data_IF_628768466923
#
_entry.id   IF_628768466923
#
_cell.length_a   1.000
_cell.length_b   1.000
_cell.length_c   1.000
_cell.angle_alpha   90.00
_cell.angle_beta   90.00
_cell.angle_gamma   90.00
#
_symmetry.space_group_name_H-M   'P 1'
#
loop_
_entity.id
_entity.type
_entity.pdbx_description
1 polymer ?
2 non-polymer ?
3 water ?
#
# COMPACT_ATOMS: atom_id res chain seq x y z
N UNK A 1 -10.28 11.60 -14.52
CA UNK A 1 -9.97 10.47 -13.59
C UNK A 1 -10.97 9.35 -13.77
N UNK A 2 -10.59 8.16 -13.31
CA UNK A 2 -11.49 7.03 -13.39
C UNK A 2 -11.55 6.37 -12.03
N UNK A 3 -12.74 5.89 -11.65
CA UNK A 3 -12.89 5.16 -10.39
C UNK A 3 -12.53 3.74 -10.83
N UNK A 4 -11.49 3.18 -10.24
CA UNK A 4 -11.04 1.85 -10.62
C UNK A 4 -11.74 0.79 -9.79
N UNK A 5 -11.98 -0.36 -10.39
CA UNK A 5 -12.61 -1.40 -9.60
C UNK A 5 -11.51 -1.95 -8.68
N UNK A 6 -11.82 -2.09 -7.40
CA UNK A 6 -10.89 -2.65 -6.44
C UNK A 6 -11.20 -4.14 -6.43
N UNK A 7 -10.18 -4.93 -6.75
CA UNK A 7 -10.27 -6.39 -6.78
C UNK A 7 -10.44 -6.97 -5.37
N UNK A 8 -11.45 -7.82 -5.20
CA UNK A 8 -11.72 -8.42 -3.90
C UNK A 8 -11.04 -9.77 -3.73
N UNK A 9 -10.38 -10.32 -2.23
CA UNK A 9 -10.00 -11.69 -1.93
C UNK A 9 -11.34 -12.54 -2.16
N UNK A 10 -11.37 -13.36 -3.34
CA UNK A 10 -10.22 -13.96 -4.01
C UNK A 10 -10.00 -13.63 -5.48
N UNK A 11 -8.86 -13.66 -5.70
CA UNK A 11 -8.32 -13.28 -6.99
C UNK A 11 -6.82 -13.48 -7.00
N UNK A 12 -6.34 -14.18 -8.03
CA UNK A 12 -4.92 -14.47 -8.19
C UNK A 12 -4.00 -13.25 -8.36
N UNK A 13 -4.50 -12.17 -8.96
CA UNK A 13 -3.65 -10.99 -9.14
C UNK A 13 -3.15 -10.50 -7.78
N UNK A 14 -3.92 -10.74 -6.72
CA UNK A 14 -3.52 -10.27 -5.39
C UNK A 14 -2.32 -10.97 -4.80
N UNK A 15 -2.05 -12.20 -5.25
CA UNK A 15 -0.93 -12.95 -4.71
C UNK A 15 0.24 -12.98 -5.67
N UNK A 16 0.17 -12.16 -6.70
CA UNK A 16 1.24 -12.13 -7.70
C UNK A 16 2.28 -11.06 -7.39
N UNK A 17 3.55 -11.44 -7.21
CA UNK A 17 4.56 -10.39 -6.93
C UNK A 17 4.64 -9.46 -8.14
N UNK A 18 4.86 -8.19 -7.88
CA UNK A 18 4.86 -7.15 -8.90
C UNK A 18 6.20 -6.82 -9.51
N UNK A 19 6.19 -6.44 -10.78
CA UNK A 19 7.42 -6.04 -11.43
C UNK A 19 7.76 -4.62 -11.05
N UNK A 20 9.05 -4.31 -11.05
CA UNK A 20 9.49 -2.94 -10.77
C UNK A 20 9.05 -2.07 -11.93
N UNK A 21 8.76 -0.81 -11.62
CA UNK A 21 8.38 0.16 -12.64
C UNK A 21 9.69 0.56 -13.33
N UNK A 22 9.71 0.53 -14.66
CA UNK A 22 10.89 0.88 -15.44
C UNK A 22 10.63 2.15 -16.23
N UNK A 23 9.38 2.32 -16.64
CA UNK A 23 9.00 3.49 -17.41
C UNK A 23 8.17 4.42 -16.55
N UNK A 24 8.69 5.62 -16.32
CA UNK A 24 7.98 6.61 -15.51
C UNK A 24 7.32 7.51 -16.53
N UNK A 25 6.19 7.03 -17.04
CA UNK A 25 5.44 7.69 -18.10
C UNK A 25 4.08 8.24 -17.71
N UNK A 26 3.35 8.76 -18.71
CA UNK A 26 2.03 9.33 -18.43
C UNK A 26 0.99 8.32 -17.94
N UNK A 27 1.14 7.06 -18.34
CA UNK A 27 0.19 6.03 -17.95
C UNK A 27 0.37 5.72 -16.46
N UNK A 28 1.61 5.83 -16.00
CA UNK A 28 1.95 5.61 -14.58
C UNK A 28 1.32 6.75 -13.78
N UNK A 29 1.47 7.97 -14.26
CA UNK A 29 0.90 9.10 -13.53
C UNK A 29 -0.62 8.95 -13.47
N UNK A 30 -1.26 8.57 -14.57
CA UNK A 30 -2.72 8.40 -14.51
C UNK A 30 -3.12 7.27 -13.56
N UNK A 31 -2.33 6.20 -13.55
CA UNK A 31 -2.63 5.09 -12.63
C UNK A 31 -2.62 5.61 -11.19
N UNK A 32 -1.58 6.37 -10.82
CA UNK A 32 -1.50 6.88 -9.45
C UNK A 32 -2.63 7.85 -9.14
N UNK A 33 -2.97 8.71 -10.09
CA UNK A 33 -4.05 9.67 -9.85
C UNK A 33 -5.37 8.93 -9.65
N UNK A 34 -5.64 7.96 -10.51
CA UNK A 34 -6.88 7.19 -10.38
C UNK A 34 -6.91 6.38 -9.10
N UNK A 35 -5.76 5.80 -8.72
CA UNK A 35 -5.69 5.03 -7.48
C UNK A 35 -5.99 5.87 -6.25
N UNK A 36 -5.42 7.06 -6.19
CA UNK A 36 -5.65 7.87 -5.00
C UNK A 36 -7.11 8.25 -4.79
N UNK A 37 -7.81 8.65 -5.85
CA UNK A 37 -9.23 9.03 -5.63
C UNK A 37 -10.07 7.77 -5.43
N UNK A 38 -9.74 6.70 -6.16
CA UNK A 38 -10.47 5.45 -5.96
C UNK A 38 -10.34 5.01 -4.49
N UNK A 39 -9.13 5.10 -3.96
CA UNK A 39 -8.88 4.72 -2.57
C UNK A 39 -9.72 5.54 -1.59
N UNK A 40 -9.71 6.86 -1.77
CA UNK A 40 -10.45 7.74 -0.85
C UNK A 40 -11.96 7.57 -0.98
N UNK A 41 -12.43 7.39 -2.21
CA UNK A 41 -13.88 7.21 -2.40
C UNK A 41 -14.34 5.96 -1.63
N UNK A 42 -13.47 4.97 -1.54
CA UNK A 42 -13.76 3.73 -0.85
C UNK A 42 -13.42 3.78 0.66
N UNK A 43 -13.05 4.96 1.15
CA UNK A 43 -12.68 5.20 2.56
C UNK A 43 -11.46 4.40 2.99
N UNK A 44 -10.52 4.21 2.08
CA UNK A 44 -9.30 3.49 2.42
C UNK A 44 -8.18 4.45 2.71
N UNK A 45 -7.13 3.96 3.39
CA UNK A 45 -5.97 4.83 3.67
C UNK A 45 -4.73 4.38 2.88
N UNK A 46 -4.85 3.21 2.24
CA UNK A 46 -3.78 2.69 1.41
C UNK A 46 -4.37 1.89 0.24
N UNK A 47 -3.66 1.87 -0.88
CA UNK A 47 -4.07 1.10 -2.06
C UNK A 47 -2.83 0.77 -2.86
N UNK A 48 -2.73 -0.48 -3.33
CA UNK A 48 -1.58 -0.92 -4.13
C UNK A 48 -2.08 -1.29 -5.51
N UNK A 49 -1.20 -1.14 -6.50
CA UNK A 49 -1.56 -1.42 -7.91
C UNK A 49 -2.17 -2.80 -8.14
N UNK A 50 -1.65 -3.85 -7.49
CA UNK A 50 -2.29 -5.14 -7.78
C UNK A 50 -3.78 -5.18 -7.42
N UNK A 51 -4.20 -4.33 -6.49
CA UNK A 51 -5.60 -4.29 -6.06
C UNK A 51 -6.49 -3.71 -7.12
N UNK A 52 -5.90 -3.05 -8.10
CA UNK A 52 -6.73 -2.51 -9.19
C UNK A 52 -6.29 -3.23 -10.47
N UNK A 53 -5.73 -4.43 -10.28
CA UNK A 53 -5.33 -5.28 -11.40
C UNK A 53 -4.07 -5.03 -12.18
N UNK A 54 -3.17 -4.23 -11.62
CA UNK A 54 -1.93 -3.88 -12.29
C UNK A 54 -0.75 -4.43 -11.47
N UNK A 55 0.01 -5.37 -12.04
CA UNK A 55 1.14 -5.95 -11.31
C UNK A 55 2.46 -5.18 -11.38
N UNK A 56 2.43 -3.95 -10.87
CA UNK A 56 3.60 -3.08 -10.84
C UNK A 56 3.83 -2.62 -9.40
N UNK A 57 5.08 -2.29 -9.05
CA UNK A 57 5.35 -1.85 -7.67
C UNK A 57 4.99 -0.40 -7.47
N UNK A 58 3.70 -0.17 -7.31
CA UNK A 58 3.13 1.17 -7.18
C UNK A 58 2.06 1.16 -6.11
N UNK A 59 2.16 2.06 -5.14
CA UNK A 59 1.13 2.13 -4.11
C UNK A 59 0.98 3.58 -3.69
N UNK A 60 -0.11 3.88 -2.98
CA UNK A 60 -0.28 5.23 -2.47
C UNK A 60 -0.92 5.07 -1.08
N UNK A 61 -0.57 5.96 -0.15
CA UNK A 61 -1.16 5.95 1.18
C UNK A 61 -1.54 7.39 1.47
N UNK A 62 -2.55 7.59 2.29
CA UNK A 62 -2.95 8.94 2.62
C UNK A 62 -3.72 8.84 3.92
N UNK A 63 -3.04 9.12 5.02
CA UNK A 63 -3.71 9.05 6.32
C UNK A 63 -3.98 10.49 6.83
N UNK A 64 -3.00 11.17 7.39
CA UNK A 64 -3.23 12.54 7.88
C UNK A 64 -3.20 13.61 6.79
N UNK A 65 -3.94 14.70 7.00
CA UNK A 65 -3.98 15.79 6.03
C UNK A 65 -2.66 16.57 5.96
N UNK A 66 -2.02 16.74 7.11
CA UNK A 66 -0.75 17.46 7.20
C UNK A 66 0.28 16.73 6.35
N UNK A 67 0.40 15.42 6.60
CA UNK A 67 1.32 14.57 5.85
C UNK A 67 0.79 14.55 4.43
N UNK A 68 -0.43 14.04 4.29
CA UNK A 68 -1.05 13.98 2.99
C UNK A 68 -0.73 12.74 2.20
N UNK A 69 -0.93 12.86 0.90
CA UNK A 69 -0.73 11.76 -0.02
C UNK A 69 0.74 11.42 -0.22
N UNK A 70 1.07 10.13 -0.09
CA UNK A 70 2.44 9.66 -0.32
C UNK A 70 2.40 8.57 -1.37
N UNK A 71 2.88 8.88 -2.57
CA UNK A 71 2.94 7.90 -3.64
C UNK A 71 4.29 7.21 -3.53
N UNK A 72 4.28 5.89 -3.67
CA UNK A 72 5.48 5.08 -3.56
C UNK A 72 5.70 4.21 -4.78
N UNK A 73 6.82 4.39 -5.48
CA UNK A 73 7.11 3.53 -6.62
C UNK A 73 8.39 2.78 -6.28
N UNK A 74 8.39 1.48 -6.55
CA UNK A 74 9.53 0.60 -6.26
C UNK A 74 10.06 0.81 -4.84
N UNK A 75 9.16 0.86 -3.85
CA UNK A 75 9.61 1.07 -2.46
C UNK A 75 10.34 -0.08 -1.82
N UNK A 76 11.28 0.23 -0.94
CA UNK A 76 11.95 -0.81 -0.18
C UNK A 76 12.08 -0.25 1.23
N UNK A 77 12.04 -1.12 2.23
CA UNK A 77 12.20 -0.68 3.62
C UNK A 77 13.67 -0.89 3.96
N UNK A 78 14.34 0.20 4.34
CA UNK A 78 15.76 0.16 4.68
C UNK A 78 15.98 -0.11 6.15
N UNK A 79 15.02 0.28 6.99
CA UNK A 79 15.19 0.10 8.42
C UNK A 79 13.85 -0.06 9.11
N UNK A 80 13.81 -0.87 10.16
CA UNK A 80 12.58 -1.07 10.92
C UNK A 80 13.00 -1.09 12.37
N UNK A 81 12.23 -0.44 13.24
CA UNK A 81 12.55 -0.44 14.68
C UNK A 81 11.27 -0.45 15.48
N UNK A 82 11.26 -1.18 16.61
CA UNK A 82 10.08 -1.21 17.44
C UNK A 82 8.96 -2.02 16.86
N UNK A 83 7.92 -2.22 17.65
CA UNK A 83 6.76 -2.98 17.20
C UNK A 83 5.45 -2.34 17.67
N UNK A 84 4.39 -2.60 16.93
CA UNK A 84 3.06 -2.11 17.27
C UNK A 84 2.08 -3.20 16.88
N UNK A 85 1.08 -3.39 17.74
CA UNK A 85 0.08 -4.42 17.55
C UNK A 85 -1.27 -3.74 17.52
N UNK A 86 -2.08 -4.09 16.54
CA UNK A 86 -3.37 -3.46 16.44
C UNK A 86 -4.13 -3.97 15.25
N UNK A 87 -5.35 -3.45 15.07
CA UNK A 87 -6.21 -3.86 13.97
C UNK A 87 -5.73 -3.39 12.61
N UNK A 88 -5.97 -4.26 11.64
CA UNK A 88 -5.63 -3.98 10.25
C UNK A 88 -6.75 -4.48 9.35
N UNK A 89 -7.03 -3.72 8.28
CA UNK A 89 -8.05 -4.09 7.32
C UNK A 89 -7.47 -3.93 5.93
N UNK A 90 -8.29 -4.14 4.90
CA UNK A 90 -7.81 -4.04 3.52
C UNK A 90 -9.01 -3.90 2.62
N UNK A 91 -8.96 -2.95 1.69
CA UNK A 91 -10.09 -2.76 0.78
C UNK A 91 -10.40 -4.00 -0.04
N UNK A 92 -9.43 -4.89 -0.18
CA UNK A 92 -9.66 -6.11 -0.97
C UNK A 92 -10.36 -7.18 -0.14
N UNK A 93 -10.53 -6.94 1.16
CA UNK A 93 -11.23 -7.91 2.04
C UNK A 93 -12.27 -7.08 2.80
N UNK A 94 -13.33 -6.66 2.11
CA UNK A 94 -14.33 -5.85 2.81
C UNK A 94 -14.86 -6.36 4.14
N UNK A 95 -14.78 -5.50 5.14
CA UNK A 95 -15.26 -5.83 6.46
C UNK A 95 -14.39 -6.79 7.27
N UNK A 96 -13.26 -7.22 6.73
CA UNK A 96 -12.40 -8.15 7.46
C UNK A 96 -11.30 -7.42 8.22
N UNK A 97 -11.21 -7.62 9.54
CA UNK A 97 -10.18 -6.93 10.30
C UNK A 97 -9.49 -7.93 11.22
N UNK A 98 -8.18 -7.83 11.35
CA UNK A 98 -7.48 -8.78 12.21
C UNK A 98 -6.34 -8.08 12.88
N UNK A 99 -5.84 -8.65 13.97
CA UNK A 99 -4.73 -8.04 14.69
C UNK A 99 -3.44 -8.43 13.98
N UNK A 100 -2.61 -7.42 13.68
CA UNK A 100 -1.35 -7.68 13.01
C UNK A 100 -0.22 -6.92 13.70
N UNK A 101 0.91 -7.58 13.91
CA UNK A 101 2.05 -6.87 14.50
C UNK A 101 2.93 -6.35 13.35
N UNK A 102 3.28 -5.07 13.39
CA UNK A 102 4.13 -4.45 12.35
C UNK A 102 5.23 -3.67 13.05
N UNK A 103 6.27 -3.34 12.31
CA UNK A 103 7.32 -2.49 12.89
C UNK A 103 6.64 -1.14 13.22
N UNK A 104 7.12 -0.45 14.25
CA UNK A 104 6.54 0.85 14.61
C UNK A 104 7.22 2.00 13.88
N UNK A 105 8.52 1.91 13.66
CA UNK A 105 9.25 2.93 12.88
C UNK A 105 9.83 2.27 11.62
N UNK A 106 9.76 2.96 10.47
CA UNK A 106 10.38 2.45 9.28
C UNK A 106 11.07 3.57 8.52
N UNK A 107 12.10 3.21 7.79
CA UNK A 107 12.77 4.17 6.91
C UNK A 107 12.56 3.54 5.54
N UNK A 108 11.98 4.30 4.61
CA UNK A 108 11.67 3.79 3.27
C UNK A 108 12.38 4.54 2.17
N UNK A 109 12.84 3.79 1.16
CA UNK A 109 13.48 4.36 -0.03
C UNK A 109 12.50 4.05 -1.17
N UNK A 110 12.12 5.05 -1.94
CA UNK A 110 11.19 4.80 -3.02
C UNK A 110 11.34 5.87 -4.08
N UNK A 111 10.65 5.70 -5.21
CA UNK A 111 10.75 6.72 -6.25
C UNK A 111 9.45 7.45 -6.42
N UNK A 112 9.52 8.69 -6.91
CA UNK A 112 8.30 9.43 -7.19
C UNK A 112 7.92 9.24 -8.67
N UNK A 113 6.87 9.93 -9.11
CA UNK A 113 6.40 9.82 -10.51
C UNK A 113 7.43 10.04 -11.61
N UNK A 114 8.44 10.85 -11.33
CA UNK A 114 9.48 11.14 -12.32
C UNK A 114 10.67 10.20 -12.21
N UNK A 115 10.64 9.29 -11.23
CA UNK A 115 11.74 8.35 -11.04
C UNK A 115 12.79 8.80 -10.04
N UNK A 116 12.57 9.94 -9.38
CA UNK A 116 13.56 10.39 -8.40
C UNK A 116 13.45 9.62 -7.10
N UNK A 117 14.59 9.25 -6.54
CA UNK A 117 14.64 8.51 -5.27
C UNK A 117 14.57 9.43 -4.05
N UNK A 118 13.67 9.11 -3.12
CA UNK A 118 13.52 9.86 -1.88
C UNK A 118 13.58 8.91 -0.71
N UNK A 119 13.79 9.50 0.47
CA UNK A 119 13.85 8.77 1.72
C UNK A 119 12.72 9.25 2.59
N UNK A 120 12.03 8.31 3.22
CA UNK A 120 10.90 8.66 4.04
C UNK A 120 10.93 7.92 5.37
N UNK A 121 10.70 8.63 6.46
CA UNK A 121 10.64 7.98 7.76
C UNK A 121 9.21 8.05 8.24
N UNK A 122 8.70 6.95 8.79
CA UNK A 122 7.32 6.97 9.26
C UNK A 122 7.19 6.12 10.50
N UNK A 123 6.17 6.42 11.28
CA UNK A 123 5.91 5.66 12.50
C UNK A 123 4.41 5.44 12.66
N UNK A 124 4.05 4.56 13.58
CA UNK A 124 2.65 4.35 13.86
C UNK A 124 1.73 3.95 12.74
N UNK A 125 0.56 4.56 12.69
CA UNK A 125 -0.42 4.18 11.69
C UNK A 125 0.06 4.35 10.27
N UNK A 126 0.79 5.42 10.02
CA UNK A 126 1.30 5.62 8.68
C UNK A 126 2.30 4.51 8.37
N UNK A 127 3.14 4.17 9.33
CA UNK A 127 4.12 3.11 9.04
C UNK A 127 3.39 1.78 8.82
N UNK A 128 2.30 1.55 9.55
CA UNK A 128 1.54 0.31 9.36
C UNK A 128 0.97 0.30 7.93
N UNK A 129 0.36 1.40 7.53
CA UNK A 129 -0.20 1.41 6.18
C UNK A 129 0.85 1.14 5.09
N UNK A 130 2.00 1.78 5.23
CA UNK A 130 3.04 1.62 4.25
C UNK A 130 3.53 0.18 4.22
N UNK A 131 3.73 -0.43 5.38
CA UNK A 131 4.17 -1.83 5.37
C UNK A 131 3.13 -2.75 4.68
N UNK A 132 1.86 -2.49 4.95
CA UNK A 132 0.78 -3.29 4.39
C UNK A 132 0.78 -3.13 2.85
N UNK A 133 0.92 -1.90 2.38
CA UNK A 133 0.92 -1.74 0.93
C UNK A 133 2.15 -2.29 0.25
N UNK A 134 3.32 -2.20 0.88
CA UNK A 134 4.51 -2.73 0.27
C UNK A 134 4.33 -4.25 0.18
N UNK A 135 3.78 -4.87 1.22
CA UNK A 135 3.55 -6.31 1.12
C UNK A 135 2.74 -6.64 -0.11
N UNK A 136 1.69 -5.88 -0.40
CA UNK A 136 0.89 -6.15 -1.63
C UNK A 136 1.75 -6.23 -2.89
N UNK A 137 2.76 -5.37 -2.95
CA UNK A 137 3.63 -5.31 -4.11
C UNK A 137 4.47 -6.56 -4.24
N UNK A 138 4.52 -7.39 -3.21
CA UNK A 138 5.29 -8.62 -3.31
C UNK A 138 4.39 -9.82 -3.25
N UNK A 139 3.10 -9.57 -3.48
CA UNK A 139 2.10 -10.64 -3.49
C UNK A 139 1.73 -11.17 -2.12
N UNK A 140 1.98 -10.38 -1.07
CA UNK A 140 1.66 -10.79 0.30
C UNK A 140 0.45 -10.05 0.82
N UNK A 141 -0.50 -10.80 1.38
CA UNK A 141 -1.75 -10.25 1.90
C UNK A 141 -1.74 -10.29 3.44
N UNK A 142 -2.44 -9.34 4.06
CA UNK A 142 -2.38 -9.24 5.50
C UNK A 142 -2.88 -10.45 6.27
N UNK A 143 -3.76 -11.21 5.64
CA UNK A 143 -4.30 -12.40 6.27
C UNK A 143 -3.19 -13.39 6.62
N UNK A 144 -2.07 -13.31 5.91
CA UNK A 144 -0.96 -14.21 6.20
C UNK A 144 -0.25 -13.84 7.49
N UNK A 145 -0.51 -12.63 8.01
CA UNK A 145 0.14 -12.14 9.22
C UNK A 145 -0.81 -11.85 10.39
N UNK A 146 -2.10 -12.13 10.20
CA UNK A 146 -3.07 -11.92 11.26
C UNK A 146 -2.83 -12.98 12.36
N UNK A 147 -2.81 -12.53 13.61
CA UNK A 147 -2.58 -13.40 14.76
C UNK A 147 -3.94 -13.81 15.34
N UNK A 148 -4.93 -12.94 15.18
CA UNK A 148 -6.29 -13.23 15.62
C UNK A 148 -7.27 -12.27 14.98
N UNK A 149 -8.46 -12.76 14.64
CA UNK A 149 -9.48 -11.91 14.06
C UNK A 149 -10.40 -11.48 15.20
N UNK A 150 -11.11 -10.36 15.03
CA UNK A 150 -11.97 -9.88 16.10
C UNK A 150 -13.38 -10.46 16.08
N UNK A 151 -13.99 -10.59 17.25
CA UNK A 151 -15.35 -11.12 17.34
C UNK A 151 -16.34 -10.08 16.84
X LIG B 1 -4.52 -4.15 1.43
#
# INVERSE_FOLDING_TARGET
MAVLEIIKHPNEVLETPCERVINFDKKLVKLLKDMHETMLIADGVGLAAPQVGVSLQVAVVDVDDDTGKIELINPSILEKRGEQVGPEGCLSFPGLYGEVERADYIKVRAQNRRGKVFLLEAEGFLARAIQHEIDHLHGVLFTSKVTRYYEENELE
NI NI
#
